data_IF_848941816771
#
_entry.id   IF_848941816771
#
_cell.length_a   1.000
_cell.length_b   1.000
_cell.length_c   1.000
_cell.angle_alpha   90.00
_cell.angle_beta   90.00
_cell.angle_gamma   90.00
#
_symmetry.space_group_name_H-M   'P 1'
#
loop_
_entity.id
_entity.type
_entity.pdbx_description
1 polymer ?
#
# COMPACT_ATOMS: atom_id res chain seq x y z
N UNK A 1 -0.57 -9.44 -17.87
CA UNK A 1 -1.13 -8.82 -16.80
C UNK A 1 0.11 -8.99 -15.45
N UNK A 2 0.62 -8.80 -14.90
CA UNK A 2 1.92 -8.62 -14.08
C UNK A 2 0.91 -8.93 -12.44
N UNK A 3 1.54 -10.05 -11.37
CA UNK A 3 1.15 -10.26 -10.43
C UNK A 3 2.24 -9.67 -9.05
N UNK A 4 2.02 -9.21 -8.66
CA UNK A 4 2.82 -9.21 -7.36
C UNK A 4 2.26 -9.46 -5.90
N UNK A 5 3.31 -10.30 -5.82
CA UNK A 5 3.21 -10.46 -4.13
C UNK A 5 4.06 -9.90 -3.00
N UNK A 6 3.27 -9.59 -1.94
CA UNK A 6 4.48 -8.72 -0.82
C UNK A 6 3.91 -8.19 0.15
N UNK A 7 4.07 -8.02 0.92
CA UNK A 7 3.97 -6.96 2.53
C UNK A 7 3.22 -5.50 2.12
N UNK A 8 2.15 -5.90 2.68
CA UNK A 8 1.64 -4.00 2.99
C UNK A 8 1.95 -3.80 4.49
N UNK A 9 2.98 -2.35 4.49
CA UNK A 9 3.16 -1.39 5.68
C UNK A 9 2.75 -0.31 5.56
N UNK A 10 2.53 0.42 6.78
CA UNK A 10 2.56 1.44 7.46
C UNK A 10 3.94 2.55 7.55
N UNK A 11 3.99 3.40 6.82
CA UNK A 11 5.50 3.82 7.42
C UNK A 11 5.06 5.00 7.66
N UNK A 12 5.79 5.54 9.24
CA UNK A 12 5.28 6.19 10.21
C UNK A 12 6.37 7.77 9.61
N UNK A 13 6.48 8.85 9.44
CA UNK A 13 7.31 10.02 8.81
C UNK A 13 7.26 11.19 9.78
N UNK A 14 8.28 10.84 10.17
CA UNK A 14 8.04 12.43 11.15
C UNK A 14 7.91 13.95 10.23
N UNK A 15 6.67 14.50 10.53
CA UNK A 15 6.49 16.00 10.63
C UNK A 15 7.54 17.12 11.25
N UNK A 16 7.43 17.99 10.12
CA UNK A 16 7.90 19.06 11.14
C UNK A 16 8.96 19.63 11.95
N UNK A 17 9.74 17.88 11.95
CA UNK A 17 10.80 18.15 12.85
C UNK A 17 10.15 17.95 14.44
N UNK A 18 9.20 17.48 14.29
CA UNK A 18 8.15 16.77 16.13
C UNK A 18 8.22 15.58 16.27
N UNK A 19 8.87 15.13 17.21
CA UNK A 19 9.64 13.46 17.30
C UNK A 19 8.09 12.88 17.81
N UNK A 20 7.41 13.41 18.41
CA UNK A 20 5.87 13.04 18.84
C UNK A 20 4.99 12.98 17.41
N UNK A 21 5.12 13.79 16.22
CA UNK A 21 4.06 13.72 15.68
C UNK A 21 4.31 13.38 14.13
N UNK A 22 3.72 12.29 13.38
CA UNK A 22 3.71 11.44 12.54
C UNK A 22 2.68 11.20 11.61
N UNK A 23 2.98 10.96 10.44
CA UNK A 23 2.02 11.21 9.17
C UNK A 23 2.11 9.82 8.31
N UNK A 24 1.12 8.96 9.38
CA UNK A 24 0.96 7.51 7.68
C UNK A 24 1.27 7.44 6.63
N UNK A 25 1.98 7.10 6.07
CA UNK A 25 2.29 6.47 4.49
C UNK A 25 1.99 5.61 4.08
N UNK A 26 1.61 4.76 3.56
CA UNK A 26 1.46 3.42 2.52
C UNK A 26 2.82 3.26 1.96
N UNK A 27 3.05 2.05 2.21
CA UNK A 27 4.70 1.80 1.75
C UNK A 27 4.75 -0.07 2.11
N UNK A 28 5.51 -0.39 1.61
CA UNK A 28 5.95 -1.82 0.88
C UNK A 28 6.94 -1.88 -0.56
N UNK A 29 7.66 -2.43 -0.65
CA UNK A 29 8.70 -2.52 -1.61
C UNK A 29 7.81 -3.02 -2.90
N UNK A 30 7.05 -4.08 -2.48
CA UNK A 30 6.38 -4.76 -3.69
C UNK A 30 4.95 -3.84 -4.22
N UNK A 31 4.31 -3.66 -2.82
CA UNK A 31 3.25 -2.45 -3.42
C UNK A 31 3.83 -0.97 -4.42
N UNK A 32 4.98 -0.31 -3.76
CA UNK A 32 5.40 0.47 -4.74
C UNK A 32 5.95 0.43 -5.69
N UNK A 33 6.60 -0.57 -6.24
CA UNK A 33 6.59 -1.34 -7.31
C UNK A 33 5.54 -1.66 -8.13
N UNK A 34 4.30 -2.03 -7.53
CA UNK A 34 2.87 -2.10 -8.09
C UNK A 34 1.83 -1.31 -8.30
N UNK A 35 2.36 -0.18 -7.26
CA UNK A 35 1.39 1.00 -7.92
C UNK A 35 2.25 2.06 -9.09
N UNK A 36 3.61 1.74 -9.00
CA UNK A 36 4.48 2.36 -10.57
C UNK A 36 4.23 1.85 -11.52
N UNK A 37 4.35 0.03 -11.86
CA UNK A 37 3.49 0.14 -12.69
C UNK A 37 2.46 -0.23 -13.24
N UNK A 38 1.44 0.18 -12.90
CA UNK A 38 -0.08 0.53 -12.65
C UNK A 38 -0.13 2.26 -13.14
N UNK A 39 0.65 2.94 -12.71
CA UNK A 39 0.97 4.25 -13.26
C UNK A 39 1.17 4.38 -14.74
N UNK A 40 2.35 3.55 -14.89
CA UNK A 40 3.05 3.30 -16.45
C UNK A 40 2.22 2.57 -17.45
N UNK A 41 0.64 2.41 -16.88
CA UNK A 41 0.07 1.49 -18.36
C UNK A 41 -0.39 -0.09 -18.42
N UNK A 42 0.83 -0.79 -17.10
CA UNK A 42 0.29 -2.40 -16.98
C UNK A 42 -0.47 -2.55 -16.07
N UNK A 43 -1.40 -3.45 -16.92
CA UNK A 43 -2.64 -4.59 -16.07
C UNK A 43 -1.12 -5.14 -14.90
N UNK A 44 -1.38 -4.67 -13.57
CA UNK A 44 -1.28 -5.04 -12.38
C UNK A 44 -2.55 -5.46 -11.28
N UNK A 45 -1.98 -6.99 -10.83
CA UNK A 45 -2.63 -7.13 -9.57
C UNK A 45 -1.91 -7.58 -8.51
N UNK A 46 -2.50 -7.06 -7.73
CA UNK A 46 -1.25 -7.03 -5.87
C UNK A 46 -2.12 -7.86 -5.14
N UNK A 47 -1.17 -8.81 -4.11
CA UNK A 47 -1.56 -9.68 -3.44
C UNK A 47 -0.80 -9.12 -2.22
N UNK A 48 -1.74 -9.44 -1.27
CA UNK A 48 -1.46 -9.29 -0.04
C UNK A 48 -2.06 -10.03 1.24
N UNK A 49 -1.89 -10.27 2.58
CA UNK A 49 -2.55 -10.97 3.73
C UNK A 49 -2.38 -8.97 4.63
N UNK A 50 -3.64 -8.90 5.16
CA UNK A 50 -3.79 -7.63 5.70
C UNK A 50 -4.73 -8.20 6.91
N UNK A 51 -4.38 -7.00 7.95
CA UNK A 51 -5.43 -7.71 9.01
C UNK A 51 -7.09 -7.07 9.24
N UNK A 52 -7.59 -6.79 10.20
CA UNK A 52 -8.73 -6.87 10.38
C UNK A 52 -9.24 -5.65 10.93
N UNK A 53 -8.10 -4.55 11.56
CA UNK A 53 -8.01 -3.52 11.67
C UNK A 53 -8.12 -1.99 10.94
N UNK A 54 -8.71 -0.93 11.90
CA UNK A 54 -8.32 0.39 10.71
C UNK A 54 -7.19 0.37 10.31
N UNK A 55 -6.54 0.58 9.83
CA UNK A 55 -5.14 0.34 9.44
C UNK A 55 -4.93 -0.29 8.54
N UNK A 56 -5.41 -1.49 8.29
CA UNK A 56 -5.84 -1.95 7.56
C UNK A 56 -6.58 -2.18 6.26
N UNK A 57 -7.87 -1.17 6.75
CA UNK A 57 -8.86 -0.76 5.95
C UNK A 57 -8.21 0.66 5.36
N UNK A 58 -7.66 1.39 5.93
CA UNK A 58 -7.00 2.69 5.52
C UNK A 58 -6.28 2.18 4.44
N UNK A 59 -5.47 1.23 4.46
CA UNK A 59 -4.33 0.24 3.65
C UNK A 59 -4.93 0.27 2.45
N UNK A 60 -6.20 -0.64 2.45
CA UNK A 60 -6.99 -1.24 1.11
C UNK A 60 -7.40 0.03 0.48
N UNK A 61 -7.95 0.97 1.23
CA UNK A 61 -8.59 2.70 0.38
C UNK A 61 -7.51 3.04 -0.31
N UNK A 62 -6.30 3.70 0.37
CA UNK A 62 -5.25 3.71 -0.32
C UNK A 62 -4.82 3.03 -1.22
N UNK A 63 -4.54 1.78 -1.41
CA UNK A 63 -4.36 0.98 -2.69
C UNK A 63 -5.23 1.02 -3.47
N UNK A 64 -6.78 1.44 -3.38
CA UNK A 64 -7.82 1.48 -4.00
C UNK A 64 -7.52 2.86 -5.07
N UNK A 65 -7.30 3.67 -4.16
CA UNK A 65 -7.16 5.22 -5.06
C UNK A 65 -5.69 5.54 -5.88
N UNK A 66 -4.94 4.07 -5.94
CA UNK A 66 -3.55 4.11 -6.65
C UNK A 66 -3.99 3.23 -7.81
N UNK A 67 -5.56 2.99 -8.02
CA UNK A 67 -6.04 2.26 -8.67
C UNK A 67 -5.61 0.88 -9.08
N UNK A 68 -5.11 0.17 -7.72
CA UNK A 68 -4.51 -1.35 -8.07
C UNK A 68 -5.45 -2.22 -7.91
N UNK A 69 -5.74 -3.42 -8.68
CA UNK A 69 -6.15 -4.51 -8.48
C UNK A 69 -5.85 -5.48 -7.16
N UNK A 70 -6.91 -5.03 -6.58
CA UNK A 70 -6.38 -5.93 -5.19
C UNK A 70 -7.08 -7.57 -4.72
N UNK A 71 -5.79 -8.52 -4.55
CA UNK A 71 -6.59 -9.72 -3.95
C UNK A 71 -5.75 -9.89 -2.09
N UNK A 72 -6.56 -9.18 -1.50
CA UNK A 72 -6.65 -9.32 0.14
C UNK A 72 -6.80 -10.69 1.01
N UNK A 73 -5.85 -11.27 1.36
CA UNK A 73 -6.00 -12.18 2.42
C UNK A 73 -6.23 -11.70 4.12
N UNK A 74 -7.15 -12.53 4.74
CA UNK A 74 -7.22 -12.06 5.96
C UNK A 74 -7.36 -13.15 7.32
#
# INVERSE_FOLDING_TARGET
MLALLGEVLVDLIEENQDPLRFRGVLGGSVLNTATTLVRLGFPVRFLSEVGEDWVSAWSEEEMRKRGLELRLFR
#
